data_IF_789234490201
#
_entry.id   IF_789234490201
#
_cell.length_a   1.000
_cell.length_b   1.000
_cell.length_c   1.000
_cell.angle_alpha   90.00
_cell.angle_beta   90.00
_cell.angle_gamma   90.00
#
_symmetry.space_group_name_H-M   'P 1'
#
loop_
_entity.id
_entity.type
_entity.pdbx_description
1 polymer ?
#
# COMPACT_ATOMS: atom_id res chain seq x y z
N UNK A 1 -12.96 -29.38 28.36
CA UNK A 1 -13.16 -28.40 26.99
C UNK A 1 -13.36 -29.59 25.76
N UNK A 2 -14.54 -29.47 25.00
CA UNK A 2 -14.73 -30.67 24.09
C UNK A 2 -14.34 -30.23 22.61
N UNK A 3 -13.58 -30.98 22.26
CA UNK A 3 -13.22 -31.05 20.63
C UNK A 3 -14.21 -31.40 19.62
N UNK A 4 -15.13 -30.01 18.90
CA UNK A 4 -16.00 -30.31 18.10
C UNK A 4 -15.11 -30.02 16.59
N UNK A 5 -15.43 -31.64 16.08
CA UNK A 5 -15.07 -31.89 14.51
C UNK A 5 -15.58 -30.59 13.23
N UNK A 6 -14.99 -30.43 12.53
CA UNK A 6 -15.20 -30.66 11.04
C UNK A 6 -16.42 -30.44 10.32
N UNK A 7 -17.13 -29.78 9.94
CA UNK A 7 -17.54 -29.42 8.20
C UNK A 7 -16.88 -28.95 7.34
N UNK A 8 -16.61 -29.14 6.31
CA UNK A 8 -16.25 -28.92 4.97
C UNK A 8 -17.41 -28.74 4.06
N UNK A 9 -17.44 -27.44 3.58
CA UNK A 9 -18.40 -27.34 2.80
C UNK A 9 -17.91 -26.46 1.38
N UNK A 10 -17.69 -27.12 0.24
CA UNK A 10 -17.33 -26.85 -1.09
C UNK A 10 -18.47 -26.27 -1.87
N UNK A 11 -18.30 -25.11 -2.12
CA UNK A 11 -19.41 -24.47 -2.97
C UNK A 11 -18.29 -23.39 -4.41
N UNK A 12 -18.33 -24.29 -5.50
CA UNK A 12 -17.95 -23.79 -6.52
C UNK A 12 -19.40 -23.66 -7.24
N UNK A 13 -19.71 -22.46 -7.55
CA UNK A 13 -20.25 -21.32 -8.14
C UNK A 13 -19.35 -20.67 -10.03
N UNK A 14 -19.34 -21.51 -10.81
CA UNK A 14 -19.00 -21.17 -12.31
C UNK A 14 -19.75 -20.90 -12.94
N UNK A 15 -20.31 -18.92 -12.96
CA UNK A 15 -20.69 -18.29 -13.99
C UNK A 15 -20.10 -18.15 -15.47
N UNK A 16 -21.05 -18.98 -16.24
CA UNK A 16 -20.90 -19.04 -17.81
C UNK A 16 -20.79 -17.24 -18.39
N UNK A 17 -19.20 -17.52 -19.31
CA UNK A 17 -19.59 -16.51 -19.73
C UNK A 17 -19.68 -16.57 -21.07
N UNK A 18 -21.08 -15.28 -21.57
CA UNK A 18 -21.59 -15.50 -22.85
C UNK A 18 -21.81 -13.97 -23.40
N UNK A 19 -21.26 -13.58 -24.45
CA UNK A 19 -21.81 -12.56 -25.14
C UNK A 19 -21.11 -12.52 -26.49
N UNK A 20 -21.55 -12.85 -27.57
CA UNK A 20 -20.95 -12.81 -28.48
C UNK A 20 -21.33 -11.32 -29.45
N UNK A 21 -20.43 -10.81 -29.76
CA UNK A 21 -20.24 -9.56 -30.32
C UNK A 21 -20.15 -10.02 -32.09
N UNK A 22 -20.91 -9.40 -32.92
CA UNK A 22 -20.44 -9.43 -33.90
C UNK A 22 -18.98 -8.45 -34.30
N UNK A 23 -18.14 -9.27 -35.13
CA UNK A 23 -16.96 -8.65 -35.66
C UNK A 23 -17.41 -7.93 -37.16
N UNK A 24 -16.98 -6.91 -37.36
CA UNK A 24 -17.50 -6.18 -38.65
C UNK A 24 -16.11 -6.27 -38.80
N UNK A 25 -15.79 -6.21 -40.72
CA UNK A 25 -14.53 -6.83 -41.36
C UNK A 25 -13.25 -6.09 -41.08
N UNK A 26 -12.73 -6.59 -41.76
CA UNK A 26 -10.92 -5.42 -41.49
C UNK A 26 -10.88 -5.11 -42.87
N UNK A 27 -10.20 -3.80 -42.20
CA UNK A 27 -9.92 -2.97 -43.44
C UNK A 27 -8.31 -2.34 -43.22
N UNK A 28 -7.86 -2.53 -44.27
CA UNK A 28 -6.09 -2.38 -44.03
C UNK A 28 -5.49 -1.05 -43.66
N UNK A 29 -5.01 -0.15 -42.76
CA UNK A 29 -4.21 0.84 -43.05
C UNK A 29 -3.21 0.21 -42.66
N UNK A 30 -2.23 0.24 -43.40
CA UNK A 30 -0.84 0.45 -42.97
C UNK A 30 -0.08 1.58 -42.87
N UNK A 31 0.19 2.47 -41.29
CA UNK A 31 0.84 3.73 -41.68
C UNK A 31 2.50 3.28 -40.54
N UNK A 32 4.07 3.70 -41.49
CA UNK A 32 4.46 3.40 -40.20
C UNK A 32 5.18 4.32 -39.08
N UNK A 33 4.16 4.36 -37.95
CA UNK A 33 4.60 5.55 -36.81
C UNK A 33 5.54 4.30 -36.27
N UNK A 34 6.65 4.06 -36.45
CA UNK A 34 7.37 3.19 -35.33
C UNK A 34 8.38 3.16 -34.55
N UNK A 35 8.55 4.83 -34.60
CA UNK A 35 10.32 5.22 -33.77
C UNK A 35 10.13 7.04 -33.28
N UNK A 36 9.07 6.69 -32.17
CA UNK A 36 8.95 7.45 -31.07
C UNK A 36 8.60 7.49 -29.77
N UNK A 37 8.42 5.76 -29.80
CA UNK A 37 7.40 5.63 -28.59
C UNK A 37 8.54 4.78 -27.67
N UNK A 38 9.87 4.87 -27.86
CA UNK A 38 10.64 3.73 -27.05
C UNK A 38 11.47 3.93 -25.76
N UNK A 39 11.19 5.04 -25.38
CA UNK A 39 12.53 6.23 -24.44
C UNK A 39 11.53 6.90 -23.38
N UNK A 40 10.67 6.28 -23.09
CA UNK A 40 9.99 5.99 -22.11
C UNK A 40 10.15 5.12 -21.00
N UNK A 41 10.72 3.72 -20.92
CA UNK A 41 11.27 2.70 -20.16
C UNK A 41 10.82 3.39 -18.81
N UNK A 42 9.66 3.39 -18.21
CA UNK A 42 9.59 3.76 -16.88
C UNK A 42 10.08 2.31 -16.41
N UNK A 43 11.25 2.87 -15.56
CA UNK A 43 12.09 2.31 -14.36
C UNK A 43 10.81 1.69 -13.78
N UNK A 44 10.90 0.57 -13.98
CA UNK A 44 9.48 0.20 -12.95
C UNK A 44 10.22 -0.62 -11.64
N UNK A 45 11.23 -0.49 -11.74
CA UNK A 45 12.23 -0.85 -9.89
C UNK A 45 11.77 0.72 -9.13
N UNK A 46 10.84 -0.41 -8.54
CA UNK A 46 10.44 0.72 -7.33
C UNK A 46 11.33 0.48 -6.06
N UNK A 47 12.45 1.54 -6.07
CA UNK A 47 13.32 1.07 -4.38
C UNK A 47 12.24 1.24 -3.36
N UNK A 48 12.50 0.03 -3.23
CA UNK A 48 12.30 -0.26 -2.09
C UNK A 48 12.71 0.96 -0.88
N UNK A 49 11.93 1.75 0.16
CA UNK A 49 12.68 2.71 0.74
C UNK A 49 12.95 2.18 2.08
N UNK A 50 13.77 2.08 2.96
CA UNK A 50 14.61 1.50 3.92
C UNK A 50 14.29 2.38 4.85
N UNK A 51 13.19 1.55 5.73
CA UNK A 51 12.84 1.86 6.98
C UNK A 51 13.67 2.06 8.09
N UNK A 52 14.32 3.66 8.20
CA UNK A 52 15.44 3.59 8.92
C UNK A 52 15.59 4.26 10.34
N UNK A 53 15.44 3.92 11.48
CA UNK A 53 15.57 4.06 13.01
C UNK A 53 16.09 5.79 13.01
N UNK A 54 15.48 6.50 13.54
CA UNK A 54 15.57 7.91 13.23
C UNK A 54 15.25 8.56 14.96
N UNK A 55 14.88 7.97 15.93
CA UNK A 55 14.42 7.87 17.58
C UNK A 55 13.17 8.18 17.73
N UNK A 56 12.31 7.81 16.60
CA UNK A 56 10.54 7.81 16.60
C UNK A 56 10.28 6.67 17.74
N UNK A 57 9.32 6.67 18.40
CA UNK A 57 8.38 6.30 19.10
C UNK A 57 6.88 6.25 18.05
N UNK A 58 6.50 4.96 18.42
CA UNK A 58 5.39 4.51 18.36
C UNK A 58 4.56 4.76 20.33
N UNK A 59 3.54 4.71 19.91
CA UNK A 59 2.71 4.38 21.40
C UNK A 59 3.00 3.25 21.30
N UNK A 60 2.27 2.54 22.74
CA UNK A 60 2.68 1.53 22.97
C UNK A 60 1.09 1.02 23.63
N UNK A 61 0.34 2.00 24.31
CA UNK A 61 -0.64 1.57 25.20
C UNK A 61 -2.07 2.09 24.66
N UNK A 62 -2.57 2.38 23.27
CA UNK A 62 -3.42 3.38 23.19
C UNK A 62 -4.08 1.33 22.21
N UNK A 63 -4.51 1.10 23.20
CA UNK A 63 -5.94 0.14 23.74
C UNK A 63 -5.30 -1.26 22.64
N UNK A 64 -6.19 -2.07 22.06
CA UNK A 64 -5.84 -3.04 20.75
C UNK A 64 -5.53 -2.70 19.42
N UNK A 65 -5.29 -1.35 19.17
CA UNK A 65 -5.38 -0.37 17.90
C UNK A 65 -3.35 -0.73 17.75
N UNK A 66 -2.46 -0.64 18.81
CA UNK A 66 -1.36 -1.36 17.87
C UNK A 66 -1.57 -2.29 16.71
N UNK A 67 -2.13 -1.85 15.63
CA UNK A 67 -1.99 -2.06 14.44
C UNK A 67 -0.43 -2.35 13.78
N UNK A 68 0.35 -3.02 13.87
CA UNK A 68 1.44 -2.56 13.00
C UNK A 68 1.33 -2.29 11.61
N UNK A 69 1.88 -1.30 11.52
CA UNK A 69 1.23 0.02 10.06
C UNK A 69 2.31 0.56 10.09
N UNK A 70 1.76 1.16 8.77
CA UNK A 70 2.48 2.58 8.42
C UNK A 70 1.07 4.03 8.83
N UNK A 71 2.20 4.68 9.70
CA UNK A 71 1.55 6.04 10.08
C UNK A 71 1.81 7.31 9.42
N UNK A 72 1.76 8.33 8.69
CA UNK A 72 2.07 9.48 9.01
C UNK A 72 2.11 10.35 10.66
N UNK A 73 3.04 11.45 10.46
CA UNK A 73 3.75 11.57 11.72
C UNK A 73 2.20 12.29 12.60
N UNK A 74 1.60 13.21 11.59
CA UNK A 74 -0.01 13.31 11.99
C UNK A 74 -1.28 12.34 12.77
N UNK A 75 -0.53 11.29 12.98
CA UNK A 75 -1.21 10.10 12.96
C UNK A 75 -1.04 9.94 14.44
N UNK A 76 -2.34 9.66 15.68
CA UNK A 76 -1.72 10.06 16.76
C UNK A 76 -0.96 8.66 17.08
N UNK A 77 -0.49 7.76 16.83
CA UNK A 77 -0.02 6.84 16.32
C UNK A 77 1.70 6.66 17.04
N UNK A 78 1.87 7.77 16.14
CA UNK A 78 3.78 8.33 16.37
C UNK A 78 3.18 9.19 17.42
N UNK A 79 3.81 8.76 18.57
CA UNK A 79 4.47 9.63 19.84
C UNK A 79 5.86 10.60 19.97
N UNK A 80 6.40 9.84 19.15
CA UNK A 80 7.93 11.27 18.66
C UNK A 80 8.08 10.53 17.33
N UNK A 81 8.77 12.03 16.58
CA UNK A 81 9.05 11.80 15.40
C UNK A 81 10.88 11.55 15.19
N UNK A 82 11.31 11.57 15.81
CA UNK A 82 12.65 11.63 15.86
C UNK A 82 13.07 13.09 15.03
N UNK A 83 14.10 12.67 14.00
CA UNK A 83 14.58 13.59 13.29
C UNK A 83 13.90 14.06 12.07
N UNK A 84 12.61 13.68 12.26
CA UNK A 84 11.37 13.32 11.07
C UNK A 84 10.53 14.78 11.34
N UNK A 85 9.52 14.50 10.74
CA UNK A 85 8.55 15.50 10.23
C UNK A 85 7.06 14.84 10.37
N UNK A 86 6.27 15.48 11.25
CA UNK A 86 4.80 15.60 11.75
C UNK A 86 3.72 15.40 10.77
N UNK A 87 3.48 16.39 9.93
CA UNK A 87 2.65 16.49 8.81
C UNK A 87 3.81 16.32 7.26
N UNK A 88 4.64 15.46 7.21
CA UNK A 88 5.75 15.16 5.76
C UNK A 88 5.96 13.64 5.78
N UNK A 89 6.38 12.94 6.81
CA UNK A 89 6.85 11.59 7.22
C UNK A 89 6.24 10.79 7.65
N UNK A 90 6.41 9.49 6.56
CA UNK A 90 5.70 8.45 7.23
C UNK A 90 6.88 7.28 8.11
N UNK A 91 5.96 6.47 9.09
CA UNK A 91 6.91 5.61 9.93
C UNK A 91 6.19 4.46 9.73
N UNK A 92 7.24 3.23 10.26
CA UNK A 92 6.27 2.28 10.30
C UNK A 92 6.37 1.68 12.19
N UNK A 93 4.79 1.53 12.63
CA UNK A 93 4.72 1.32 13.83
C UNK A 93 5.43 -0.15 14.07
N UNK A 94 5.56 -0.61 14.86
CA UNK A 94 5.79 -2.01 15.09
C UNK A 94 5.53 -2.36 16.52
N UNK A 95 5.52 -4.30 16.78
CA UNK A 95 5.09 -4.49 18.28
C UNK A 95 5.69 -3.60 19.16
N UNK A 96 4.88 -3.86 20.34
CA UNK A 96 6.09 -2.71 21.89
C UNK A 96 6.44 -1.35 21.50
N UNK A 97 5.80 -0.77 20.46
CA UNK A 97 6.27 0.33 20.22
C UNK A 97 7.54 0.98 19.64
N UNK A 98 8.03 -0.37 18.83
CA UNK A 98 8.81 -0.02 18.02
C UNK A 98 8.44 0.73 16.69
N UNK A 99 9.65 1.52 16.47
CA UNK A 99 9.21 2.68 15.32
C UNK A 99 10.83 2.77 14.31
N UNK A 100 10.12 3.11 13.54
CA UNK A 100 10.87 3.46 11.71
C UNK A 100 10.80 4.52 10.82
N UNK A 101 11.53 5.35 10.44
CA UNK A 101 10.96 6.37 9.11
C UNK A 101 11.35 5.91 8.26
N UNK A 102 10.57 5.87 7.44
CA UNK A 102 10.27 5.73 5.68
C UNK A 102 10.85 7.09 4.81
N UNK A 103 10.75 8.39 5.74
CA UNK A 103 11.31 9.93 5.16
C UNK A 103 9.76 10.56 4.41
N UNK A 104 10.02 11.51 4.22
CA UNK A 104 8.66 12.13 3.46
C UNK A 104 7.61 11.44 2.15
N UNK A 105 6.72 11.75 2.29
CA UNK A 105 5.61 11.47 1.54
C UNK A 105 4.52 12.35 1.37
N UNK A 106 4.73 12.40 0.12
CA UNK A 106 3.49 13.49 -0.14
C UNK A 106 1.95 13.00 0.17
N UNK A 107 1.61 11.46 0.38
CA UNK A 107 0.48 11.34 1.01
C UNK A 107 0.10 11.69 2.42
N UNK A 108 1.48 11.87 3.32
CA UNK A 108 1.30 12.81 4.70
C UNK A 108 1.11 14.03 4.80
N UNK A 109 1.31 14.50 3.27
CA UNK A 109 1.37 16.16 3.62
C UNK A 109 -0.34 16.03 3.48
N UNK A 110 -1.04 17.78 3.89
CA UNK A 110 -1.80 17.84 4.10
C UNK A 110 -2.53 18.29 2.33
N UNK A 111 -3.82 18.02 2.26
CA UNK A 111 -4.88 17.60 2.73
C UNK A 111 -4.90 16.44 2.66
N UNK A 112 -4.03 15.34 2.43
CA UNK A 112 -4.09 14.00 2.36
C UNK A 112 -4.38 13.32 3.99
N UNK A 113 -3.16 13.47 4.53
CA UNK A 113 -2.77 12.92 6.12
C UNK A 113 -2.84 11.65 5.94
N UNK A 114 -2.13 10.71 5.11
CA UNK A 114 -2.86 9.32 5.31
C UNK A 114 -1.67 8.62 4.55
N UNK A 115 -1.38 7.35 5.02
CA UNK A 115 -2.09 6.60 5.72
C UNK A 115 -1.88 6.69 7.42
N UNK A 116 -2.78 6.48 8.27
CA UNK A 116 -2.55 6.35 9.67
C UNK A 116 -3.38 4.92 10.57
N UNK A 117 -2.28 4.03 9.81
CA UNK A 117 -2.23 2.59 9.92
C UNK A 117 -2.71 1.44 9.02
N UNK A 118 -2.37 0.67 8.57
CA UNK A 118 -2.80 -0.43 8.00
C UNK A 118 -4.85 -1.01 7.93
#
# INVERSE_FOLDING_TARGET
MRFSTLTLALGLVATALSSAIPQPAADTVLEPISEALTDIAMDNTLDKRACVYNGCKCNSRVGTAYVTGIYCGKCYQVSKFGKGGKSTDAYQCGSGGSCCRYGARESCAVPKWGPCGR
#
